data_IF_454665769214
#
_entry.id   IF_454665769214
#
_cell.length_a   1.000
_cell.length_b   1.000
_cell.length_c   1.000
_cell.angle_alpha   90.00
_cell.angle_beta   90.00
_cell.angle_gamma   90.00
#
_symmetry.space_group_name_H-M   'P 1'
#
loop_
_entity.id
_entity.type
_entity.pdbx_description
1 polymer ?
#
# COMPACT_ATOMS: atom_id res chain seq x y z
N UNK A 1 -26.65 -57.44 -54.91
CA UNK A 1 -25.24 -57.35 -54.87
C UNK A 1 -25.53 -55.57 -54.22
N UNK A 2 -25.84 -55.21 -52.86
CA UNK A 2 -24.99 -55.36 -51.92
C UNK A 2 -25.75 -55.28 -50.49
N UNK A 3 -25.70 -56.39 -49.27
CA UNK A 3 -26.24 -56.44 -48.08
C UNK A 3 -26.21 -55.06 -47.42
N UNK A 4 -26.90 -54.68 -46.80
CA UNK A 4 -26.45 -53.68 -45.59
C UNK A 4 -26.11 -54.15 -44.04
N UNK A 5 -24.86 -53.77 -43.48
CA UNK A 5 -24.62 -54.03 -42.00
C UNK A 5 -24.02 -53.63 -41.33
N UNK A 6 -25.22 -52.73 -39.92
CA UNK A 6 -24.78 -51.99 -39.47
C UNK A 6 -23.86 -52.59 -38.31
N UNK A 7 -22.49 -51.35 -37.67
CA UNK A 7 -21.63 -51.71 -36.93
C UNK A 7 -21.78 -52.47 -35.78
N UNK A 8 -20.55 -52.96 -34.99
CA UNK A 8 -20.42 -53.65 -33.84
C UNK A 8 -19.57 -52.47 -33.33
N UNK A 9 -20.22 -52.14 -32.23
CA UNK A 9 -19.32 -51.15 -31.18
C UNK A 9 -18.08 -51.94 -30.15
N UNK A 10 -17.30 -50.92 -29.86
CA UNK A 10 -16.40 -51.09 -28.82
C UNK A 10 -14.83 -51.05 -29.87
N UNK A 11 -14.39 -49.91 -29.77
CA UNK A 11 -12.62 -49.72 -29.45
C UNK A 11 -12.57 -49.53 -28.41
N UNK A 12 -11.29 -50.98 -28.13
CA UNK A 12 -10.46 -50.11 -26.62
C UNK A 12 -9.73 -49.39 -27.24
N UNK A 13 -9.05 -48.49 -27.17
CA UNK A 13 -7.57 -47.88 -26.80
C UNK A 13 -6.16 -48.13 -26.56
N UNK A 14 -5.80 -49.29 -27.44
CA UNK A 14 -4.50 -49.48 -26.87
C UNK A 14 -2.95 -48.67 -26.90
N UNK A 15 -2.82 -48.70 -25.48
CA UNK A 15 -1.06 -47.87 -25.27
C UNK A 15 -0.24 -48.19 -26.59
N UNK A 16 -0.35 -46.83 -27.09
CA UNK A 16 0.57 -47.06 -28.10
C UNK A 16 2.05 -46.08 -27.36
N UNK A 17 3.15 -46.83 -26.77
CA UNK A 17 4.33 -46.14 -26.45
C UNK A 17 4.92 -45.42 -27.31
N UNK A 18 4.72 -43.91 -26.70
CA UNK A 18 5.95 -43.38 -27.86
C UNK A 18 6.97 -42.70 -27.04
N UNK A 19 7.80 -43.71 -27.89
CA UNK A 19 9.44 -43.29 -27.54
C UNK A 19 9.97 -42.19 -27.84
N UNK A 20 10.46 -41.71 -26.44
CA UNK A 20 11.09 -40.52 -26.26
C UNK A 20 12.09 -39.97 -27.25
N UNK A 21 11.99 -39.28 -28.07
CA UNK A 21 13.07 -38.43 -28.94
C UNK A 21 13.30 -37.09 -28.25
N UNK A 22 14.74 -37.42 -28.19
CA UNK A 22 16.29 -37.01 -27.65
C UNK A 22 16.13 -35.51 -28.01
N UNK A 23 15.09 -34.57 -27.63
CA UNK A 23 15.59 -33.44 -27.24
C UNK A 23 17.28 -32.69 -26.87
N UNK A 24 17.95 -32.41 -27.80
CA UNK A 24 19.10 -31.83 -27.93
C UNK A 24 19.42 -31.08 -26.27
N UNK A 25 20.92 -31.00 -25.88
CA UNK A 25 21.38 -30.49 -25.13
C UNK A 25 21.53 -29.18 -25.42
N UNK A 26 20.43 -28.45 -25.13
CA UNK A 26 20.20 -26.74 -25.14
C UNK A 26 20.82 -26.48 -24.07
N UNK A 27 21.82 -25.83 -24.19
CA UNK A 27 22.53 -25.47 -23.25
C UNK A 27 21.53 -24.72 -22.23
N UNK A 28 21.34 -25.22 -20.93
CA UNK A 28 20.33 -24.09 -20.27
C UNK A 28 21.16 -22.73 -20.02
N UNK A 29 20.82 -21.77 -20.60
CA UNK A 29 21.20 -20.18 -20.81
C UNK A 29 21.67 -20.08 -19.36
N UNK A 30 22.63 -19.70 -18.58
CA UNK A 30 22.51 -19.18 -17.30
C UNK A 30 21.84 -18.33 -16.63
N UNK A 31 20.57 -18.07 -16.08
CA UNK A 31 19.49 -17.44 -15.43
C UNK A 31 20.27 -16.09 -15.85
N UNK A 32 19.62 -14.82 -16.25
CA UNK A 32 20.57 -13.76 -16.09
C UNK A 32 20.69 -13.44 -14.91
N UNK A 33 22.08 -13.07 -14.28
CA UNK A 33 22.04 -12.74 -12.81
C UNK A 33 21.32 -11.31 -12.74
N UNK A 34 20.03 -12.11 -11.83
CA UNK A 34 19.24 -11.48 -11.09
C UNK A 34 19.29 -9.60 -10.92
N UNK A 35 19.14 -9.19 -11.91
CA UNK A 35 18.96 -7.55 -11.57
C UNK A 35 18.93 -6.91 -10.59
N UNK A 36 18.97 -6.83 -9.65
CA UNK A 36 17.93 -6.16 -8.28
C UNK A 36 17.94 -4.81 -8.70
N UNK A 37 16.41 -4.65 -8.11
CA UNK A 37 15.91 -3.22 -8.13
C UNK A 37 16.55 -2.61 -7.39
N UNK A 38 16.11 -1.11 -7.22
CA UNK A 38 16.49 -0.23 -5.96
C UNK A 38 15.55 -1.25 -4.78
N UNK A 39 14.52 -1.60 -5.27
CA UNK A 39 13.39 -1.48 -3.88
C UNK A 39 14.32 -3.26 -2.90
N UNK A 40 14.65 -4.30 -4.03
CA UNK A 40 15.89 -5.13 -3.36
C UNK A 40 16.76 -4.66 -2.60
N UNK A 41 17.26 -3.92 -2.55
CA UNK A 41 18.54 -3.20 -2.31
C UNK A 41 17.78 -2.42 -0.94
N UNK A 42 16.83 -2.11 -0.76
CA UNK A 42 15.90 -1.71 0.25
C UNK A 42 15.75 -2.91 1.36
N UNK A 43 15.49 -3.64 0.79
CA UNK A 43 15.03 -4.93 1.51
C UNK A 43 15.97 -5.53 2.32
N UNK A 44 16.95 -5.65 1.39
CA UNK A 44 18.42 -6.02 2.04
C UNK A 44 18.79 -5.36 3.27
N UNK A 45 19.00 -4.13 3.27
CA UNK A 45 19.18 -3.35 4.25
C UNK A 45 18.52 -3.36 5.41
N UNK A 46 17.89 -3.02 4.95
CA UNK A 46 16.05 -2.97 6.32
C UNK A 46 16.07 -4.48 7.12
N UNK A 47 16.23 -5.56 6.34
CA UNK A 47 16.26 -6.56 6.91
C UNK A 47 17.25 -7.13 8.18
N UNK A 48 18.92 -6.76 7.33
CA UNK A 48 19.65 -6.50 8.33
C UNK A 48 19.52 -5.51 9.39
N UNK A 49 19.51 -4.39 9.05
CA UNK A 49 19.42 -3.53 10.06
C UNK A 49 18.31 -3.23 11.17
N UNK A 50 17.24 -4.22 11.06
CA UNK A 50 15.94 -4.21 11.72
C UNK A 50 16.44 -5.53 12.56
N UNK A 51 17.15 -6.62 12.15
CA UNK A 51 17.42 -7.73 12.53
C UNK A 51 18.87 -7.47 13.84
N UNK A 52 19.61 -6.68 13.42
CA UNK A 52 20.51 -6.07 14.34
C UNK A 52 20.32 -4.83 15.66
N UNK A 53 19.37 -4.15 15.14
CA UNK A 53 18.63 -3.90 15.91
C UNK A 53 17.92 -4.56 17.28
N UNK A 54 17.21 -5.57 16.82
CA UNK A 54 16.89 -6.75 17.77
C UNK A 54 17.85 -7.51 18.62
N UNK A 55 18.84 -7.12 17.84
CA UNK A 55 19.71 -8.25 18.90
C UNK A 55 20.07 -9.33 18.51
N UNK A 56 19.51 -10.04 17.38
CA UNK A 56 18.94 -11.59 16.55
C UNK A 56 20.17 -11.58 15.51
N UNK A 57 20.55 -12.55 15.91
CA UNK A 57 21.89 -13.22 15.25
C UNK A 57 21.05 -13.96 13.83
N UNK A 58 21.60 -14.35 12.18
CA UNK A 58 21.14 -14.66 11.24
C UNK A 58 20.23 -16.32 11.62
N UNK A 59 21.10 -16.90 12.47
CA UNK A 59 20.36 -18.29 12.99
C UNK A 59 19.11 -17.91 13.91
N UNK A 60 19.14 -16.81 14.53
CA UNK A 60 18.39 -16.68 15.89
C UNK A 60 17.01 -16.45 14.47
N UNK A 61 17.14 -15.79 13.65
CA UNK A 61 16.17 -15.58 12.68
C UNK A 61 15.48 -16.29 12.01
N UNK A 62 16.45 -16.99 11.22
CA UNK A 62 16.27 -18.79 10.63
C UNK A 62 15.24 -19.36 11.51
N UNK A 63 15.70 -19.57 12.53
CA UNK A 63 14.76 -20.43 13.86
C UNK A 63 13.28 -20.06 13.85
N UNK A 64 13.50 -18.36 13.97
CA UNK A 64 11.88 -17.68 14.46
C UNK A 64 11.14 -17.98 12.71
N UNK A 65 12.27 -17.73 12.14
CA UNK A 65 11.35 -18.29 10.48
C UNK A 65 10.29 -19.40 10.38
N UNK A 66 11.12 -20.45 11.12
CA UNK A 66 10.83 -22.04 10.50
C UNK A 66 9.50 -21.95 11.76
N UNK A 67 9.59 -21.31 12.88
CA UNK A 67 8.21 -21.11 13.98
C UNK A 67 7.03 -21.10 13.26
N UNK A 68 6.70 -19.95 12.27
CA UNK A 68 5.89 -19.61 11.81
C UNK A 68 5.54 -20.48 10.39
N UNK A 69 6.62 -21.51 10.19
CA UNK A 69 5.76 -22.00 9.04
C UNK A 69 6.91 -21.73 7.93
N UNK A 70 7.13 -20.86 7.96
CA UNK A 70 8.02 -20.11 6.61
C UNK A 70 9.57 -19.96 6.53
N UNK A 71 10.37 -21.68 6.63
CA UNK A 71 12.07 -21.77 6.81
C UNK A 71 12.79 -21.03 5.59
N UNK A 72 13.61 -20.30 6.79
CA UNK A 72 14.34 -19.59 5.09
C UNK A 72 15.68 -19.95 5.99
N UNK A 73 16.91 -20.86 5.22
CA UNK A 73 18.00 -21.33 6.27
C UNK A 73 18.53 -19.85 6.37
N UNK A 74 19.86 -19.95 7.16
CA UNK A 74 20.83 -19.34 7.82
C UNK A 74 21.39 -18.37 6.73
N UNK A 75 22.04 -19.36 5.32
CA UNK A 75 22.87 -19.12 4.32
C UNK A 75 21.78 -17.85 3.55
N UNK A 76 20.81 -18.62 3.37
CA UNK A 76 20.29 -17.60 2.76
C UNK A 76 19.95 -16.46 3.16
N UNK A 77 19.21 -16.50 4.43
CA UNK A 77 18.71 -15.12 5.23
C UNK A 77 20.60 -14.15 4.64
N UNK A 78 21.94 -14.69 4.56
CA UNK A 78 22.99 -13.68 4.49
C UNK A 78 23.02 -13.48 3.10
N UNK A 79 22.51 -14.26 2.18
CA UNK A 79 22.30 -14.00 0.88
C UNK A 79 21.64 -13.08 0.70
N UNK A 80 20.27 -12.50 1.45
CA UNK A 80 19.37 -11.42 1.38
C UNK A 80 19.92 -10.57 1.88
N UNK A 81 20.67 -10.36 2.86
CA UNK A 81 21.33 -9.01 2.97
C UNK A 81 22.30 -8.51 2.55
N UNK A 82 23.18 -9.35 1.40
CA UNK A 82 24.18 -9.17 0.34
C UNK A 82 23.93 -8.44 -1.08
N UNK A 83 22.37 -8.94 -0.95
CA UNK A 83 21.58 -8.75 -2.00
C UNK A 83 21.99 -9.63 -3.53
N UNK A 84 22.24 -10.60 -2.93
CA UNK A 84 22.87 -11.94 -3.48
C UNK A 84 21.88 -13.33 -3.59
N UNK A 85 20.64 -12.66 -2.94
CA UNK A 85 18.96 -13.15 -3.65
C UNK A 85 17.98 -12.43 -3.31
N UNK A 86 17.03 -12.68 -4.32
CA UNK A 86 15.66 -12.09 -4.12
C UNK A 86 14.30 -12.92 -3.05
N UNK A 87 13.89 -11.98 -2.74
CA UNK A 87 13.00 -11.98 -1.53
C UNK A 87 11.39 -12.30 -2.15
N UNK A 88 11.55 -13.81 -2.24
CA UNK A 88 9.29 -13.90 -2.62
C UNK A 88 8.76 -13.11 -1.80
N UNK A 89 8.03 -12.99 -1.90
CA UNK A 89 6.59 -11.63 -1.43
C UNK A 89 6.14 -12.63 -0.28
N UNK A 90 5.76 -13.88 -0.16
CA UNK A 90 5.80 -14.57 1.21
C UNK A 90 6.89 -14.88 2.04
N UNK A 91 8.16 -14.63 1.56
CA UNK A 91 9.11 -14.30 2.54
C UNK A 91 9.57 -12.76 2.90
N UNK A 92 9.11 -11.82 2.74
CA UNK A 92 9.04 -10.80 2.53
C UNK A 92 8.03 -10.74 3.63
N UNK A 93 7.08 -10.82 4.14
CA UNK A 93 5.72 -10.92 4.90
C UNK A 93 6.39 -11.78 6.03
N UNK A 94 6.42 -13.03 6.23
CA UNK A 94 7.45 -14.01 6.69
C UNK A 94 8.45 -13.12 7.66
N UNK A 95 9.60 -12.55 6.89
CA UNK A 95 10.62 -11.24 7.68
C UNK A 95 9.81 -10.40 8.47
N UNK A 96 8.66 -9.74 8.15
CA UNK A 96 7.83 -8.63 8.81
C UNK A 96 7.17 -8.73 9.97
N UNK A 97 6.89 -10.17 10.04
CA UNK A 97 6.00 -10.60 11.00
C UNK A 97 7.33 -11.20 12.14
N UNK A 98 8.15 -11.72 11.70
CA UNK A 98 9.00 -12.23 12.55
C UNK A 98 10.01 -11.43 13.11
N UNK A 99 10.67 -9.91 12.30
CA UNK A 99 11.01 -8.88 12.12
C UNK A 99 9.84 -8.10 13.34
N UNK A 100 8.66 -7.87 13.90
CA UNK A 100 7.70 -7.61 14.41
C UNK A 100 7.84 -6.21 13.97
N UNK A 101 7.89 -5.87 12.36
CA UNK A 101 7.74 -4.53 11.71
C UNK A 101 6.80 -4.89 10.48
N UNK A 102 6.68 -3.48 9.85
CA UNK A 102 5.68 -3.21 8.44
C UNK A 102 6.07 -4.20 7.27
N UNK A 103 5.67 -4.66 6.18
CA UNK A 103 6.47 -4.49 5.20
C UNK A 103 6.80 -3.57 4.68
N UNK A 104 5.74 -2.26 5.17
CA UNK A 104 6.35 -1.55 3.87
C UNK A 104 7.97 -0.41 5.11
N UNK A 105 8.04 -0.98 5.96
CA UNK A 105 9.19 -0.52 6.57
C UNK A 105 10.80 -1.96 6.20
N UNK A 106 10.55 -2.92 5.36
CA UNK A 106 11.09 -3.17 4.74
C UNK A 106 11.34 -2.78 3.29
N UNK A 107 10.65 -2.60 2.79
CA UNK A 107 10.36 -1.85 1.31
C UNK A 107 11.01 -0.91 1.20
N UNK A 108 10.90 0.13 2.15
CA UNK A 108 11.32 1.59 2.10
C UNK A 108 12.74 1.90 2.78
N UNK A 109 13.50 3.00 1.88
CA UNK A 109 14.65 2.75 2.56
C UNK A 109 14.15 4.07 3.84
N UNK A 110 14.88 3.71 5.14
CA UNK A 110 14.66 4.43 6.69
C UNK A 110 14.85 6.04 6.45
N UNK A 111 14.67 6.34 5.12
CA UNK A 111 14.71 8.19 5.28
C UNK A 111 13.72 8.78 4.95
N UNK A 112 13.18 10.00 5.22
CA UNK A 112 11.82 10.90 5.34
C UNK A 112 12.17 12.17 4.81
N UNK A 113 11.21 12.97 4.30
CA UNK A 113 11.37 14.57 3.51
C UNK A 113 11.32 14.22 2.58
N UNK A 114 12.30 15.13 2.10
CA UNK A 114 12.09 15.37 0.32
C UNK A 114 13.46 14.67 -0.40
N UNK A 115 14.54 13.90 0.84
CA UNK A 115 15.11 13.02 0.20
C UNK A 115 14.83 12.37 -1.38
N UNK A 116 15.28 11.97 -2.38
CA UNK A 116 14.84 11.03 -3.82
C UNK A 116 14.83 9.91 -3.12
N UNK A 117 13.63 9.09 -3.57
CA UNK A 117 13.90 7.71 -3.23
C UNK A 117 13.35 6.83 -4.40
N UNK A 118 13.83 5.78 -5.10
CA UNK A 118 13.98 5.37 -6.34
C UNK A 118 12.80 3.97 -6.18
N UNK A 119 11.70 4.22 -7.00
CA UNK A 119 10.54 3.00 -6.31
C UNK A 119 10.79 1.81 -7.49
N UNK A 120 11.15 3.07 -9.02
CA UNK A 120 11.84 1.85 -10.07
C UNK A 120 12.88 2.14 -10.37
N UNK A 121 13.65 2.24 -11.47
CA UNK A 121 14.69 2.23 -12.30
C UNK A 121 14.29 3.55 -13.10
N UNK A 122 12.96 3.83 -13.03
CA UNK A 122 12.33 5.15 -14.51
C UNK A 122 11.56 5.30 -13.21
N UNK A 123 11.42 5.98 -12.16
CA UNK A 123 10.57 6.63 -11.23
C UNK A 123 11.28 7.06 -9.74
N UNK A 124 11.57 8.02 -9.84
CA UNK A 124 12.01 8.54 -8.51
C UNK A 124 11.15 9.76 -7.68
N UNK A 125 10.47 9.77 -6.32
CA UNK A 125 9.65 10.14 -5.70
C UNK A 125 10.22 10.68 -4.34
N UNK A 126 10.01 12.00 -4.07
CA UNK A 126 9.93 12.56 -2.55
C UNK A 126 10.01 11.06 -1.42
N UNK A 127 11.12 10.99 -0.22
CA UNK A 127 10.93 9.49 0.22
C UNK A 127 9.40 9.81 1.22
N UNK A 128 9.18 11.25 1.44
CA UNK A 128 7.36 11.31 2.03
C UNK A 128 7.08 10.90 0.93
N UNK A 129 6.36 11.35 -0.01
CA UNK A 129 5.51 10.86 -1.23
C UNK A 129 5.48 8.99 -1.17
N UNK A 130 6.71 8.06 -1.34
CA UNK A 130 7.01 6.74 -1.24
C UNK A 130 5.99 6.58 -0.09
N UNK A 131 6.70 6.81 1.02
CA UNK A 131 6.07 6.79 2.52
C UNK A 131 4.36 6.70 2.79
N UNK A 132 4.07 7.77 2.26
CA UNK A 132 3.19 8.19 2.46
C UNK A 132 2.03 7.29 1.24
N UNK A 133 2.52 6.80 -0.30
CA UNK A 133 1.77 5.87 -0.90
C UNK A 133 2.13 4.43 -0.20
N UNK A 134 3.19 3.63 0.26
CA UNK A 134 3.24 2.65 0.91
C UNK A 134 2.19 2.02 1.99
N UNK A 135 1.56 3.18 2.40
CA UNK A 135 0.70 3.16 3.28
C UNK A 135 -0.45 3.32 3.17
N UNK A 136 -0.72 3.22 1.94
CA UNK A 136 -2.13 4.36 1.38
C UNK A 136 -2.33 5.36 1.67
N UNK A 137 -2.00 5.93 2.15
CA UNK A 137 -2.03 7.59 2.37
C UNK A 137 -1.86 8.70 1.06
N UNK A 138 -1.84 8.11 -0.16
CA UNK A 138 -1.74 9.23 -1.02
C UNK A 138 -1.06 8.21 -2.23
N UNK A 139 -1.30 8.95 -3.78
CA UNK A 139 -1.05 7.96 -4.65
C UNK A 139 0.62 8.50 -4.79
N UNK A 140 1.54 7.46 -6.03
CA UNK A 140 3.10 7.76 -5.51
C UNK A 140 3.03 8.43 -6.45
N UNK A 141 2.37 8.97 -7.18
CA UNK A 141 2.46 9.86 -8.17
C UNK A 141 2.01 11.46 -7.39
N UNK A 142 2.27 12.61 -7.50
CA UNK A 142 2.49 13.81 -7.37
C UNK A 142 1.28 14.80 -8.77
N UNK A 143 1.49 13.98 -10.11
CA UNK A 143 0.72 14.62 -11.10
C UNK A 143 1.42 15.70 -11.07
N UNK A 144 2.32 16.06 -10.58
CA UNK A 144 3.01 17.58 -10.87
C UNK A 144 2.41 18.53 -9.91
N UNK A 145 1.55 17.76 -8.58
CA UNK A 145 0.83 18.73 -7.93
C UNK A 145 2.02 17.55 -6.68
N UNK A 146 2.88 19.24 -5.76
CA UNK A 146 3.76 18.40 -4.71
C UNK A 146 2.45 18.92 -3.65
N UNK A 147 2.25 17.68 -2.36
CA UNK A 147 1.16 17.67 -1.35
C UNK A 147 1.50 18.69 -0.34
N UNK A 148 3.14 19.49 -0.16
CA UNK A 148 3.28 20.66 0.41
C UNK A 148 2.69 22.08 -0.14
N UNK A 149 2.54 22.04 -1.78
CA UNK A 149 1.73 23.36 -2.34
C UNK A 149 0.54 23.03 -2.36
N UNK A 150 0.08 21.97 -2.00
CA UNK A 150 -1.60 22.13 -1.74
C UNK A 150 -2.22 22.97 -0.34
N UNK A 151 -3.16 23.66 -0.53
CA UNK A 151 -3.13 24.91 0.57
C UNK A 151 -4.76 24.57 0.92
N UNK A 152 -4.80 23.48 1.97
CA UNK A 152 -6.58 23.26 1.77
C UNK A 152 -6.61 24.48 2.92
N UNK A 153 -7.81 25.56 2.44
CA UNK A 153 -7.89 26.67 2.87
C UNK A 153 -9.26 27.09 2.29
N UNK A 154 -9.71 28.18 3.06
CA UNK A 154 -11.31 28.81 2.26
C UNK A 154 -10.80 29.18 1.37
N UNK A 155 -12.04 28.49 0.69
CA UNK A 155 -12.48 29.17 -0.97
C UNK A 155 -12.41 30.33 -1.29
N UNK A 156 -10.89 31.16 -1.36
CA UNK A 156 -11.11 32.52 -1.98
C UNK A 156 -9.80 33.41 -3.42
N UNK A 157 -9.76 31.73 -4.03
CA UNK A 157 -8.96 32.08 -5.15
C UNK A 157 -9.96 30.68 -6.51
N UNK A 158 -10.29 31.43 -7.54
CA UNK A 158 -10.99 30.58 -8.34
C UNK A 158 -10.18 29.58 -8.74
N UNK A 159 -8.72 29.91 -8.90
CA UNK A 159 -7.90 28.95 -10.06
C UNK A 159 -7.18 27.81 -8.55
N UNK A 160 -7.68 28.30 -7.53
CA UNK A 160 -7.35 26.93 -6.58
C UNK A 160 -8.34 26.02 -6.88
N UNK A 161 -9.21 26.30 -7.21
CA UNK A 161 -10.90 25.39 -7.11
C UNK A 161 -10.82 23.82 -8.26
N UNK A 162 -9.92 24.43 -9.18
CA UNK A 162 -9.81 23.06 -10.47
C UNK A 162 -9.15 22.10 -9.85
N UNK A 163 -7.85 22.42 -9.51
CA UNK A 163 -6.98 21.55 -9.21
C UNK A 163 -7.39 21.03 -7.45
N UNK A 164 -7.85 21.38 -6.90
CA UNK A 164 -8.24 21.16 -5.54
C UNK A 164 -9.05 19.87 -5.61
N UNK A 165 -10.56 20.31 -6.60
CA UNK A 165 -10.88 19.43 -7.31
C UNK A 165 -10.72 18.14 -7.72
N UNK A 166 -9.74 18.50 -8.72
CA UNK A 166 -9.04 17.41 -9.57
C UNK A 166 -7.90 16.23 -8.48
N UNK A 167 -7.49 17.16 -7.66
CA UNK A 167 -7.05 16.38 -6.45
C UNK A 167 -7.94 15.94 -5.74
N UNK A 168 -9.11 16.12 -5.04
CA UNK A 168 -9.80 15.21 -4.03
C UNK A 168 -10.73 14.21 -4.99
N UNK A 169 -10.69 14.01 -6.76
CA UNK A 169 -11.42 13.11 -7.11
C UNK A 169 -10.28 12.04 -7.38
N UNK A 170 -9.20 12.62 -7.87
CA UNK A 170 -7.70 11.68 -7.52
C UNK A 170 -7.66 10.85 -6.44
N UNK A 171 -7.88 11.27 -5.49
CA UNK A 171 -7.80 10.74 -4.20
C UNK A 171 -9.08 9.52 -4.11
N UNK A 172 -10.43 9.94 -4.04
CA UNK A 172 -11.31 9.45 -4.35
C UNK A 172 -11.36 7.87 -5.31
N UNK A 173 -10.21 8.55 -6.47
CA UNK A 173 -10.19 7.27 -6.80
C UNK A 173 -9.25 6.26 -6.84
N UNK A 174 -7.96 6.79 -6.03
CA UNK A 174 -7.11 5.69 -5.63
C UNK A 174 -7.50 5.21 -4.23
N UNK A 175 -8.67 5.82 -3.38
CA UNK A 175 -8.94 5.33 -2.30
C UNK A 175 -10.24 3.92 -2.61
N UNK A 176 -10.82 3.98 -3.99
CA UNK A 176 -11.99 3.47 -4.50
C UNK A 176 -11.18 1.42 -4.77
N UNK A 177 -10.06 1.83 -5.57
CA UNK A 177 -9.05 0.98 -5.62
C UNK A 177 -7.95 0.33 -4.60
N UNK A 178 -8.00 1.04 -3.45
CA UNK A 178 -6.99 0.63 -2.57
C UNK A 178 -7.70 -0.21 -1.47
N UNK A 179 -8.65 0.40 -0.92
CA UNK A 179 -9.39 -0.01 0.25
C UNK A 179 -10.31 -0.80 -0.05
N UNK A 180 -10.85 -1.80 0.99
CA UNK A 180 -11.83 -2.42 1.03
C UNK A 180 -13.32 -1.27 1.48
N UNK A 181 -14.48 -1.71 0.97
CA UNK A 181 -15.68 -0.91 0.57
C UNK A 181 -15.91 -0.13 2.18
N UNK A 182 -16.05 -1.04 3.14
CA UNK A 182 -16.03 -0.62 4.46
C UNK A 182 -15.32 0.21 4.95
N UNK A 183 -13.78 0.15 4.71
CA UNK A 183 -12.50 1.03 5.06
C UNK A 183 -13.02 2.35 4.72
N UNK A 184 -13.05 2.64 3.01
CA UNK A 184 -12.92 3.08 2.21
C UNK A 184 -14.34 4.17 2.51
N UNK A 185 -15.41 4.13 3.09
CA UNK A 185 -16.49 4.75 3.62
C UNK A 185 -16.18 5.75 4.76
N UNK A 186 -15.60 4.91 5.68
CA UNK A 186 -15.04 5.41 7.06
C UNK A 186 -13.83 6.73 6.65
N UNK A 187 -13.15 6.45 5.32
CA UNK A 187 -12.30 7.39 5.13
C UNK A 187 -13.01 8.81 3.79
N UNK A 188 -13.92 8.28 3.62
CA UNK A 188 -14.58 9.46 2.56
C UNK A 188 -14.88 10.17 3.51
N UNK A 189 -15.73 9.41 4.93
CA UNK A 189 -16.59 10.69 5.71
C UNK A 189 -16.15 11.95 6.03
N UNK A 190 -16.76 13.01 6.13
CA UNK A 190 -16.02 14.75 6.55
C UNK A 190 -15.28 14.53 7.28
N UNK A 191 -15.15 14.20 8.72
CA UNK A 191 -14.28 13.61 10.00
C UNK A 191 -13.52 13.39 9.87
N UNK A 192 -13.10 12.00 8.65
CA UNK A 192 -11.80 11.57 8.91
C UNK A 192 -11.13 12.57 7.28
N UNK A 193 -11.62 12.85 6.71
CA UNK A 193 -10.78 13.95 5.51
C UNK A 193 -10.18 15.40 6.48
N UNK A 194 -11.23 15.69 7.83
CA UNK A 194 -10.31 16.74 8.46
C UNK A 194 -9.29 15.84 9.44
N UNK A 195 -9.30 14.83 10.03
CA UNK A 195 -8.68 14.16 10.49
C UNK A 195 -7.29 14.27 9.97
N UNK A 196 -7.32 13.37 8.67
CA UNK A 196 -6.34 13.69 7.49
C UNK A 196 -5.11 14.86 7.55
N UNK A 197 -6.33 16.02 6.89
CA UNK A 197 -6.21 17.63 7.02
C UNK A 197 -5.16 17.78 8.65
N UNK A 198 -5.74 18.02 9.77
CA UNK A 198 -5.45 18.27 10.74
C UNK A 198 -3.77 17.48 10.58
N UNK A 199 -3.46 16.02 10.61
CA UNK A 199 -2.44 15.21 10.62
C UNK A 199 -1.58 15.88 9.64
N UNK A 200 -1.83 16.62 8.41
CA UNK A 200 -0.83 17.02 7.84
C UNK A 200 -0.37 18.46 8.36
N UNK A 201 -1.46 19.23 8.43
CA UNK A 201 -0.94 20.59 9.35
C UNK A 201 -0.08 20.77 10.44
N UNK A 202 -0.53 19.72 11.51
CA UNK A 202 0.58 19.28 12.72
C UNK A 202 2.11 18.80 12.06
N UNK A 203 1.88 17.68 11.27
CA UNK A 203 3.05 17.06 10.82
C UNK A 203 3.93 18.45 9.71
N UNK A 204 3.42 19.55 9.30
CA UNK A 204 4.09 20.52 8.69
C UNK A 204 4.55 21.29 9.56
N UNK A 205 3.71 21.55 10.89
CA UNK A 205 4.21 22.71 11.70
C UNK A 205 5.00 22.13 13.04
N UNK A 206 5.22 20.76 12.95
CA UNK A 206 5.96 20.44 13.87
C UNK A 206 7.18 20.10 13.37
N UNK A 207 7.48 20.18 11.91
CA UNK A 207 9.15 20.56 11.03
C UNK A 207 9.29 21.81 11.57
N UNK A 208 8.86 22.49 11.73
CA UNK A 208 8.98 24.23 11.90
C UNK A 208 9.51 24.35 12.87
N UNK A 209 9.36 23.85 13.80
CA UNK A 209 9.36 23.56 15.71
C UNK A 209 11.30 23.87 15.45
N UNK A 210 11.81 22.52 14.52
CA UNK A 210 13.20 22.27 14.61
C UNK A 210 13.94 23.00 13.59
N UNK A 211 13.05 24.10 12.53
CA UNK A 211 14.02 24.87 11.24
C UNK A 211 13.68 25.97 11.40
N UNK A 212 14.42 26.59 10.01
CA UNK A 212 14.91 28.09 9.83
C UNK A 212 13.89 29.23 9.51
N UNK A 213 12.40 28.57 9.71
CA UNK A 213 11.13 29.03 9.21
C UNK A 213 11.14 30.37 10.62
N UNK A 214 10.94 31.60 9.48
CA UNK A 214 10.76 32.88 10.23
C UNK A 214 9.08 32.99 11.10
N UNK A 215 9.63 33.35 11.95
CA UNK A 215 8.28 33.45 13.21
C UNK A 215 6.98 33.41 12.73
N UNK A 216 6.90 34.43 11.45
CA UNK A 216 5.33 34.58 11.07
C UNK A 216 5.19 33.40 10.13
N UNK A 217 5.62 32.80 9.28
CA UNK A 217 5.74 31.77 8.57
C UNK A 217 5.19 30.54 9.41
N UNK A 218 5.49 30.21 10.64
CA UNK A 218 5.33 29.80 11.74
C UNK A 218 4.04 29.62 13.12
N UNK A 219 3.97 30.82 12.82
CA UNK A 219 2.29 31.65 13.34
C UNK A 219 1.38 31.43 12.11
N UNK A 220 1.30 31.39 11.31
CA UNK A 220 0.48 31.28 9.98
C UNK A 220 0.25 29.61 10.15
N UNK A 221 1.17 28.86 10.09
CA UNK A 221 1.27 27.37 9.89
C UNK A 221 0.59 26.68 11.16
N UNK A 222 0.82 27.11 12.16
CA UNK A 222 0.16 26.97 13.29
C UNK A 222 -1.66 27.19 13.49
N UNK A 223 -1.99 28.29 12.89
CA UNK A 223 -3.58 28.94 12.47
C UNK A 223 -4.02 27.94 12.11
N UNK A 224 -2.98 27.31 10.69
CA UNK A 224 -3.64 26.67 9.67
C UNK A 224 -3.94 25.02 10.63
N UNK A 225 -3.07 24.70 11.67
CA UNK A 225 -3.02 23.45 12.30
C UNK A 225 -4.45 23.69 12.82
N UNK A 226 -4.39 25.11 13.68
CA UNK A 226 -5.41 24.78 15.24
C UNK A 226 -7.01 24.93 13.82
N UNK A 227 -6.97 25.35 12.90
CA UNK A 227 -8.18 25.69 12.02
C UNK A 227 -8.89 24.21 11.52
N UNK A 228 -7.76 23.18 11.14
CA UNK A 228 -8.13 22.00 11.09
C UNK A 228 -8.28 21.33 12.19
N UNK A 229 -8.09 21.30 13.20
CA UNK A 229 -8.50 20.67 14.17
C UNK A 229 -9.94 21.00 14.95
N UNK A 230 -10.61 22.67 15.07
CA UNK A 230 -11.61 23.31 15.01
C UNK A 230 -12.64 22.47 14.02
N UNK A 231 -12.35 21.97 13.01
CA UNK A 231 -13.38 21.80 11.96
C UNK A 231 -13.87 20.28 11.93
N UNK A 232 -12.73 19.45 12.33
CA UNK A 232 -12.34 18.31 12.94
C UNK A 232 -13.35 18.03 14.03
N UNK A 233 -13.51 19.07 15.27
CA UNK A 233 -14.20 18.75 16.45
C UNK A 233 -15.75 19.08 15.55
N UNK A 234 -16.20 19.96 14.83
CA UNK A 234 -17.63 20.39 14.37
C UNK A 234 -17.62 19.75 14.02
N UNK A 235 -17.18 18.67 13.12
CA UNK A 235 -17.35 17.21 12.40
C UNK A 235 -17.59 15.95 13.48
N UNK A 236 -17.21 16.27 14.26
CA UNK A 236 -17.68 15.00 15.47
C UNK A 236 -18.89 15.36 16.22
N UNK A 237 -18.88 16.95 16.19
CA UNK A 237 -20.19 17.28 17.22
C UNK A 237 -21.56 16.59 16.11
N UNK A 238 -21.41 16.75 14.91
CA UNK A 238 -22.67 16.26 14.10
C UNK A 238 -22.68 14.63 14.30
N UNK A 239 -21.81 13.77 14.23
CA UNK A 239 -22.04 12.47 14.35
C UNK A 239 -23.26 12.16 15.01
N UNK A 240 -23.72 12.46 16.14
CA UNK A 240 -25.20 11.99 16.85
C UNK A 240 -25.85 12.02 16.11
N UNK A 241 -25.89 13.83 15.71
CA UNK A 241 -27.25 13.53 14.40
C UNK A 241 -27.31 12.80 13.56
N UNK A 242 -26.28 13.02 12.92
CA UNK A 242 -25.79 11.88 11.63
C UNK A 242 -26.69 10.43 11.84
N UNK A 243 -26.40 9.63 13.09
CA UNK A 243 -26.51 8.34 13.62
C UNK A 243 -27.97 8.44 14.10
N UNK A 244 -28.76 9.37 14.22
CA UNK A 244 -30.30 9.50 14.58
C UNK A 244 -31.10 9.19 13.29
N UNK A 245 -30.67 10.21 12.43
CA UNK A 245 -31.17 10.49 10.54
C UNK A 245 -30.83 8.94 10.23
N UNK A 246 -29.50 7.90 10.47
CA UNK A 246 -29.76 6.66 9.55
C UNK A 246 -30.76 5.85 10.39
N UNK A 247 -30.78 6.49 11.75
CA UNK A 247 -31.57 5.30 12.36
C UNK A 247 -33.39 5.15 11.90
N UNK A 248 -33.43 6.70 11.54
CA UNK A 248 -34.63 7.18 11.21
C UNK A 248 -35.09 6.56 9.72
N UNK A 249 -34.30 6.83 8.98
CA UNK A 249 -34.18 6.58 7.54
C UNK A 249 -33.98 4.55 7.74
N UNK A 250 -33.54 3.84 8.20
CA UNK A 250 -33.91 2.30 8.18
C UNK A 250 -34.89 1.68 8.57
N UNK A 251 -35.24 2.47 9.82
CA UNK A 251 -37.12 2.19 10.10
C UNK A 251 -37.80 2.72 9.32
N UNK A 252 -37.58 4.05 8.63
CA UNK A 252 -38.86 4.03 7.23
C UNK A 252 -38.57 3.38 5.99
N UNK A 253 -37.24 2.44 5.89
CA UNK A 253 -37.21 1.58 4.96
C UNK A 253 -38.28 -0.08 5.18
N UNK A 254 -37.53 -0.15 6.37
CA UNK A 254 -38.13 -1.21 6.71
C UNK A 254 -40.27 -1.47 6.29
N UNK A 255 -40.16 -0.13 7.46
CA UNK A 255 -41.85 0.06 7.12
C UNK A 255 -42.31 -0.56 5.56
N UNK A 256 -41.92 0.58 5.00
CA UNK A 256 -42.03 0.63 3.50
C UNK A 256 -41.47 -0.83 2.76
N UNK A 257 -40.74 -2.14 3.24
CA UNK A 257 -40.84 -3.33 2.75
C UNK A 257 -42.25 -4.07 3.61
N UNK A 258 -42.61 -4.02 4.42
CA UNK A 258 -43.37 -4.40 5.06
C UNK A 258 -44.55 -3.98 4.66
N UNK A 259 -44.72 -2.87 4.17
CA UNK A 259 -46.08 -2.29 3.80
C UNK A 259 -46.15 -2.69 2.18
N UNK A 260 -45.31 -3.67 1.51
CA UNK A 260 -45.40 -3.90 -0.13
C UNK A 260 -45.83 -5.17 0.12
N UNK A 261 -45.80 -6.25 1.21
CA UNK A 261 -45.83 -7.99 1.10
C UNK A 261 -47.53 -8.14 1.60
N UNK A 262 -48.41 -7.26 1.74
CA UNK A 262 -49.89 -7.39 1.80
C UNK A 262 -50.70 -6.50 1.27
#
# INVERSE_FOLDING_TARGET
MAETKVAPQGEKWTSMRHTLLFMTDEKRRPRPAAQYGPIAKAVAENVERIRKARGMTIYSLSGELDKVGRPIAPSAIAKIERQQRQVPVDDLVALAVVLNTSPAALLLPSVWGDVPVELTSERQVAARTAWRWIRGLSPASDYGVIPSEIVVGPDDDSWEDELDRKYWQMRQDYDAVTLPPELRRVRQHPASRDVDAANLQVERLVRMVGGKAGDEAFEDQLSRARSAVDRLATELERLPEERERIKADRARRQAQAEGSDG
#
